data_IF_997605067437
#
_entry.id   IF_997605067437
#
_cell.length_a   1.000
_cell.length_b   1.000
_cell.length_c   1.000
_cell.angle_alpha   90.00
_cell.angle_beta   90.00
_cell.angle_gamma   90.00
#
_symmetry.space_group_name_H-M   'P 1'
#
loop_
_entity.id
_entity.type
_entity.pdbx_description
1 polymer ?
#
# COMPACT_ATOMS: atom_id res chain seq x y z
N UNK A 1 -11.31 29.90 -10.70
CA UNK A 1 -10.50 28.79 -9.75
C UNK A 1 -9.53 29.53 -8.54
N UNK A 2 -9.95 29.24 -6.96
CA UNK A 2 -8.66 29.78 -6.51
C UNK A 2 -7.59 29.17 -6.62
N UNK A 3 -6.80 30.25 -6.01
CA UNK A 3 -5.48 29.75 -6.61
C UNK A 3 -4.46 28.82 -6.00
N UNK A 4 -5.15 28.83 -4.87
CA UNK A 4 -5.12 27.11 -3.81
C UNK A 4 -5.72 25.88 -4.13
N UNK A 5 -6.63 26.28 -4.85
CA UNK A 5 -6.96 24.92 -5.50
C UNK A 5 -6.84 24.56 -6.88
N UNK A 6 -6.05 25.35 -7.61
CA UNK A 6 -5.02 24.80 -8.34
C UNK A 6 -4.39 24.08 -8.12
N UNK A 7 -3.17 24.81 -7.02
CA UNK A 7 -2.18 24.61 -6.41
C UNK A 7 -2.39 22.90 -6.10
N UNK A 8 -3.56 22.67 -4.84
CA UNK A 8 -4.00 21.75 -4.83
C UNK A 8 -3.78 20.02 -5.64
N UNK A 9 -4.33 20.60 -6.88
CA UNK A 9 -4.54 19.85 -7.67
C UNK A 9 -3.15 19.19 -8.42
N UNK A 10 -2.58 20.48 -9.04
CA UNK A 10 -0.92 20.59 -9.16
C UNK A 10 -0.07 19.26 -8.60
N UNK A 11 -0.11 20.10 -7.00
CA UNK A 11 0.74 19.31 -6.27
C UNK A 11 0.54 17.58 -5.92
N UNK A 12 -0.45 17.16 -6.07
CA UNK A 12 -1.08 16.06 -5.94
C UNK A 12 -0.53 15.16 -4.76
N UNK A 13 -0.87 16.13 -3.56
CA UNK A 13 0.13 15.22 -2.29
C UNK A 13 -0.64 13.99 -2.36
N UNK A 14 0.09 13.00 -1.67
CA UNK A 14 0.20 11.75 -1.09
C UNK A 14 0.46 11.66 0.19
N UNK A 15 -0.11 10.40 0.60
CA UNK A 15 0.35 9.57 2.05
C UNK A 15 0.59 8.39 1.39
N UNK A 16 1.87 7.72 2.27
CA UNK A 16 2.41 6.10 1.46
C UNK A 16 1.21 5.30 2.53
N UNK A 17 0.43 4.46 2.44
CA UNK A 17 -0.09 3.08 3.14
C UNK A 17 1.02 2.74 3.85
N UNK A 18 0.78 2.03 5.03
CA UNK A 18 1.57 1.19 6.11
C UNK A 18 2.06 -0.01 5.40
N UNK A 19 2.93 -0.90 5.77
CA UNK A 19 3.77 -2.03 5.33
C UNK A 19 3.92 -2.02 3.90
N UNK A 20 3.23 -1.64 3.27
CA UNK A 20 3.73 -1.46 1.17
C UNK A 20 4.09 -0.39 0.82
N UNK A 21 3.76 0.42 1.62
CA UNK A 21 4.42 2.19 0.75
C UNK A 21 4.02 2.85 -0.26
N UNK A 22 2.71 2.31 -0.92
CA UNK A 22 1.76 2.45 -1.61
C UNK A 22 1.49 4.02 -1.32
N UNK A 23 1.70 4.68 -2.42
CA UNK A 23 1.05 6.39 -2.81
C UNK A 23 -0.31 6.74 -2.96
N UNK A 24 -0.79 6.55 -2.41
CA UNK A 24 -1.95 7.53 -2.12
C UNK A 24 -2.84 9.04 -2.39
N UNK A 25 -3.41 9.20 -2.38
CA UNK A 25 -3.97 10.87 -2.36
C UNK A 25 -4.19 11.04 -1.31
N UNK A 26 -4.05 11.93 -0.65
CA UNK A 26 -3.95 12.68 0.79
C UNK A 26 -5.14 12.52 1.66
N UNK A 27 -5.51 12.13 1.98
CA UNK A 27 -7.01 11.84 2.65
C UNK A 27 -7.40 13.09 3.45
N UNK A 28 -8.36 13.02 4.32
CA UNK A 28 -9.37 14.42 5.04
C UNK A 28 -8.13 14.75 6.33
N UNK A 29 -7.33 13.59 6.97
CA UNK A 29 -6.69 13.92 8.09
C UNK A 29 -5.28 14.39 7.93
N UNK A 30 -4.71 14.03 6.65
CA UNK A 30 -3.61 14.30 5.84
C UNK A 30 -3.64 16.07 5.33
N UNK A 31 -5.14 16.18 4.65
CA UNK A 31 -5.64 17.50 3.86
C UNK A 31 -5.33 18.69 5.86
N UNK A 32 -6.23 18.16 6.32
CA UNK A 32 -6.23 19.05 7.25
C UNK A 32 -5.19 19.60 8.49
N UNK A 33 -3.69 18.76 8.03
CA UNK A 33 -2.60 19.13 8.49
C UNK A 33 -1.69 19.49 7.37
N UNK A 34 -2.31 20.18 6.17
CA UNK A 34 -1.52 21.10 5.29
C UNK A 34 -1.83 22.12 5.24
N UNK A 35 -1.28 23.03 4.24
CA UNK A 35 -1.66 24.47 3.63
C UNK A 35 -3.00 24.29 3.26
N UNK A 36 -3.31 22.97 2.56
CA UNK A 36 -4.67 23.26 1.88
C UNK A 36 -6.03 23.19 2.96
N UNK A 37 -6.03 23.02 4.38
CA UNK A 37 -7.33 22.79 5.18
C UNK A 37 -8.18 23.57 4.90
N UNK A 38 -8.14 24.83 4.63
CA UNK A 38 -9.32 25.53 4.61
C UNK A 38 -10.07 25.03 3.05
N UNK A 39 -9.93 24.35 2.13
CA UNK A 39 -10.59 23.58 1.10
C UNK A 39 -11.72 23.05 1.52
N UNK A 40 -11.78 21.97 2.94
CA UNK A 40 -12.54 21.42 3.85
C UNK A 40 -13.59 21.87 3.90
N UNK A 41 -14.10 23.23 4.10
CA UNK A 41 -14.78 24.36 4.30
C UNK A 41 -16.05 24.22 2.72
N UNK A 42 -15.33 23.60 1.88
CA UNK A 42 -16.32 23.47 0.38
C UNK A 42 -16.85 22.15 0.90
N UNK A 43 -17.80 22.24 0.78
CA UNK A 43 -19.28 20.65 1.00
C UNK A 43 -18.95 19.46 0.09
N UNK A 44 -18.95 20.20 -1.06
CA UNK A 44 -18.43 19.49 -2.21
C UNK A 44 -17.18 18.48 -2.35
N UNK A 45 -16.19 19.04 -1.98
CA UNK A 45 -15.06 18.82 -1.83
C UNK A 45 -14.50 17.93 -0.34
N UNK A 46 -15.20 18.20 0.19
CA UNK A 46 -15.13 17.38 1.53
C UNK A 46 -15.97 15.85 1.31
N UNK A 47 -17.32 16.03 1.16
CA UNK A 47 -17.49 14.98 0.58
C UNK A 47 -17.10 13.79 -0.05
N UNK A 48 -16.37 14.34 -1.08
CA UNK A 48 -15.82 13.44 -2.27
C UNK A 48 -14.30 13.45 -1.53
N UNK A 49 -13.63 13.90 -0.56
CA UNK A 49 -12.76 13.42 0.40
C UNK A 49 -13.10 12.39 1.47
N UNK A 50 -14.27 12.24 1.69
CA UNK A 50 -15.11 11.47 2.62
C UNK A 50 -14.84 9.89 1.94
N UNK A 51 -15.29 10.08 0.66
CA UNK A 51 -15.41 8.91 -0.23
C UNK A 51 -14.37 8.38 -0.72
N UNK A 52 -13.30 9.03 -0.70
CA UNK A 52 -11.35 8.81 -1.01
C UNK A 52 -11.23 7.96 0.79
N UNK A 53 -11.63 8.74 1.75
CA UNK A 53 -11.27 8.34 3.29
C UNK A 53 -11.54 6.43 3.20
N UNK A 54 -12.85 6.47 2.73
CA UNK A 54 -13.61 5.23 2.96
C UNK A 54 -12.78 3.97 2.00
N UNK A 55 -12.44 4.31 0.57
CA UNK A 55 -11.87 3.58 -0.15
C UNK A 55 -9.85 3.68 0.48
N UNK A 56 -9.80 4.80 1.34
CA UNK A 56 -8.38 4.36 1.90
C UNK A 56 -8.05 2.88 2.58
N UNK A 57 -9.26 3.16 3.90
CA UNK A 57 -9.40 1.98 4.47
C UNK A 57 -9.76 0.99 4.43
N UNK A 58 -10.68 0.81 3.22
CA UNK A 58 -10.60 -0.66 2.73
C UNK A 58 -9.06 -0.90 2.11
N UNK A 59 -8.48 -0.07 1.32
CA UNK A 59 -7.07 -0.87 1.27
C UNK A 59 -6.47 -1.10 2.29
N UNK A 60 -6.50 -0.45 2.94
CA UNK A 60 -5.88 -0.67 4.76
C UNK A 60 -5.89 -2.04 5.38
N UNK A 61 -7.43 -2.71 5.51
CA UNK A 61 -8.21 -3.62 5.58
C UNK A 61 -7.58 -4.88 4.76
N UNK A 62 -7.12 -4.68 3.91
CA UNK A 62 -6.94 -5.67 2.35
C UNK A 62 -5.39 -5.83 2.55
N UNK A 63 -4.96 -4.75 3.16
CA UNK A 63 -3.29 -4.96 3.75
C UNK A 63 -2.87 -5.69 4.81
N UNK A 64 -4.38 -5.64 5.71
CA UNK A 64 -4.15 -6.32 7.32
C UNK A 64 -4.34 -7.86 6.56
N UNK A 65 -5.54 -7.91 6.18
CA UNK A 65 -5.27 -9.29 5.38
C UNK A 65 -4.92 -9.54 4.58
N UNK A 66 -3.92 -9.06 3.80
CA UNK A 66 -2.59 -10.06 3.35
C UNK A 66 -1.57 -9.92 3.65
N UNK A 67 -1.16 -9.08 5.36
CA UNK A 67 -0.19 -9.53 6.55
C UNK A 67 -0.96 -10.58 7.08
N UNK A 68 -1.81 -11.07 7.84
CA UNK A 68 -2.48 -12.17 7.98
C UNK A 68 -2.35 -13.58 7.61
N UNK A 69 -2.55 -13.35 6.23
CA UNK A 69 -2.83 -14.64 5.33
C UNK A 69 -1.05 -15.31 4.93
N UNK A 70 -0.29 -13.83 5.15
CA UNK A 70 1.27 -14.09 4.78
C UNK A 70 1.81 -15.04 6.37
N UNK A 71 1.79 -14.51 7.35
CA UNK A 71 1.76 -14.64 8.92
C UNK A 71 1.71 -16.33 9.15
N UNK A 72 0.42 -16.34 8.99
CA UNK A 72 -0.58 -18.15 8.78
C UNK A 72 0.78 -18.70 8.11
N UNK A 73 0.77 -18.44 6.82
CA UNK A 73 1.66 -19.43 5.82
C UNK A 73 3.13 -19.75 6.83
N UNK A 74 3.79 -18.11 7.22
CA UNK A 74 5.14 -18.56 7.51
C UNK A 74 5.02 -18.76 9.04
N UNK A 75 4.09 -19.25 9.76
CA UNK A 75 3.75 -19.59 10.96
C UNK A 75 5.50 -20.02 11.76
N UNK A 76 5.92 -21.14 11.28
CA UNK A 76 6.75 -22.18 11.29
C UNK A 76 8.44 -21.56 11.54
N UNK A 77 8.49 -20.20 10.70
CA UNK A 77 9.48 -19.32 10.77
C UNK A 77 9.34 -17.71 11.52
N UNK A 78 8.59 -17.63 12.43
CA UNK A 78 7.39 -16.65 13.20
C UNK A 78 9.03 -16.15 13.99
N UNK A 79 10.13 -16.78 14.87
CA UNK A 79 11.05 -16.50 15.26
C UNK A 79 12.36 -15.73 14.57
N UNK A 80 12.05 -15.62 13.16
CA UNK A 80 13.44 -15.75 12.32
C UNK A 80 12.65 -14.42 11.04
N UNK A 81 11.71 -14.24 11.17
CA UNK A 81 11.49 -13.27 9.80
C UNK A 81 10.36 -11.85 10.42
N UNK A 82 11.00 -11.15 10.00
CA UNK A 82 9.68 -9.56 9.97
C UNK A 82 9.09 -9.73 8.80
N UNK A 83 7.85 -9.65 9.58
CA UNK A 83 6.74 -10.00 8.72
C UNK A 83 6.45 -8.63 7.69
N UNK A 84 6.09 -7.47 8.49
CA UNK A 84 6.16 -6.42 7.32
C UNK A 84 6.83 -6.06 6.06
N UNK A 85 8.23 -6.80 6.71
CA UNK A 85 9.35 -6.70 5.45
C UNK A 85 9.02 -7.89 3.71
N UNK A 86 8.55 -8.85 4.73
CA UNK A 86 8.36 -10.28 3.83
C UNK A 86 6.78 -9.54 3.09
N UNK A 87 6.10 -9.05 3.77
CA UNK A 87 4.49 -8.51 2.98
C UNK A 87 5.03 -7.79 2.16
N UNK A 88 5.77 -6.41 2.05
CA UNK A 88 5.82 -5.74 1.14
C UNK A 88 7.14 -6.59 0.16
N UNK A 89 7.99 -7.53 0.21
CA UNK A 89 8.20 -8.04 0.05
C UNK A 89 7.79 -8.46 -1.12
N UNK A 90 6.69 -9.69 -0.45
CA UNK A 90 5.72 -10.63 -1.27
C UNK A 90 5.14 -9.82 -2.54
N UNK A 91 4.31 -8.77 -1.76
CA UNK A 91 3.66 -7.35 -2.76
C UNK A 91 4.15 -7.11 -3.69
N UNK A 92 5.34 -6.38 -3.55
CA UNK A 92 6.35 -6.33 -4.54
C UNK A 92 6.96 -6.92 -5.88
N UNK A 93 6.91 -8.18 -5.47
CA UNK A 93 7.55 -9.39 -6.35
C UNK A 93 6.24 -10.07 -7.07
N UNK A 94 5.20 -9.88 -6.21
CA UNK A 94 3.70 -10.27 -7.84
C UNK A 94 3.70 -9.07 -8.72
N UNK A 95 3.57 -7.60 -8.48
CA UNK A 95 3.12 -7.04 -8.87
C UNK A 95 4.25 -6.24 -9.69
N UNK A 96 5.53 -6.08 -9.07
CA UNK A 96 6.49 -5.60 -9.75
C UNK A 96 7.69 -5.97 -10.12
N UNK A 97 7.85 -7.27 -10.14
CA UNK A 97 9.15 -8.15 -9.52
C UNK A 97 9.77 -8.47 -8.75
N UNK A 98 11.15 -8.80 -9.54
CA UNK A 98 12.75 -8.66 -8.15
C UNK A 98 12.39 -10.28 -7.32
N UNK A 99 13.50 -10.05 -7.40
CA UNK A 99 13.99 -11.41 -6.26
C UNK A 99 14.63 -11.34 -4.84
N UNK A 100 14.00 -11.98 -4.17
CA UNK A 100 15.04 -11.86 -2.63
C UNK A 100 16.56 -12.50 -2.92
N UNK A 101 17.22 -11.74 -1.84
CA UNK A 101 19.00 -11.97 -2.11
C UNK A 101 19.19 -12.99 -0.80
N UNK A 102 19.49 -14.18 -0.89
CA UNK A 102 20.04 -15.02 0.06
C UNK A 102 21.36 -14.91 0.23
N UNK A 103 21.52 -14.34 2.13
CA UNK A 103 22.92 -14.71 1.92
C UNK A 103 22.85 -14.91 3.91
N UNK A 104 23.62 -14.30 4.46
CA UNK A 104 23.83 -14.62 6.16
C UNK A 104 22.39 -14.28 6.70
N UNK A 105 21.69 -13.76 5.51
CA UNK A 105 20.01 -13.16 5.83
C UNK A 105 19.74 -13.02 4.57
N UNK A 106 18.33 -13.18 4.45
CA UNK A 106 17.07 -12.63 3.25
C UNK A 106 17.17 -11.46 3.55
N UNK A 107 17.31 -10.26 2.20
CA UNK A 107 16.79 -8.89 2.34
C UNK A 107 16.50 -9.30 0.73
N UNK A 108 15.12 -7.67 0.54
CA UNK A 108 14.34 -7.62 -0.61
C UNK A 108 14.57 -5.98 -0.52
N UNK A 109 15.44 -5.48 -1.40
CA UNK A 109 16.26 -4.38 -1.89
C UNK A 109 16.63 -4.19 -0.84
N UNK A 110 16.82 -2.99 0.51
CA UNK A 110 17.41 -3.00 1.36
C UNK A 110 16.70 -3.47 2.87
N UNK A 111 15.45 -4.13 2.38
CA UNK A 111 14.77 -4.58 3.32
C UNK A 111 15.40 -5.88 4.21
N UNK A 112 15.54 -6.32 5.54
CA UNK A 112 16.00 -7.17 6.12
C UNK A 112 14.26 -8.30 6.06
N UNK A 113 14.76 -9.48 5.51
CA UNK A 113 13.35 -9.99 5.71
C UNK A 113 12.94 -11.72 6.49
N UNK A 114 14.53 -11.66 6.61
CA UNK A 114 14.85 -12.80 7.57
C UNK A 114 15.91 -13.21 7.43
N UNK A 115 16.24 -14.00 8.76
CA UNK A 115 17.39 -14.34 9.40
C UNK A 115 17.60 -15.37 10.31
N UNK A 116 18.68 -16.29 10.31
CA UNK A 116 18.83 -17.39 10.89
C UNK A 116 20.01 -18.43 10.15
N UNK A 117 20.01 -20.06 10.32
CA UNK A 117 20.75 -20.91 9.79
C UNK A 117 20.49 -21.23 8.63
N UNK A 118 21.22 -21.53 7.60
CA UNK A 118 21.34 -21.73 6.26
C UNK A 118 20.17 -22.62 5.62
N UNK A 119 19.91 -23.46 6.20
CA UNK A 119 18.72 -24.74 6.37
C UNK A 119 17.48 -23.89 6.46
N UNK A 120 17.43 -23.05 7.46
CA UNK A 120 15.83 -22.46 7.96
C UNK A 120 15.62 -21.13 6.78
N UNK A 121 16.74 -20.67 6.10
CA UNK A 121 16.48 -19.27 5.18
C UNK A 121 16.23 -20.10 3.66
N UNK A 122 16.99 -21.38 3.31
CA UNK A 122 16.42 -22.28 1.99
C UNK A 122 15.19 -22.53 1.99
N UNK A 123 14.64 -23.16 3.35
CA UNK A 123 12.81 -23.62 3.39
C UNK A 123 12.51 -22.23 3.23
N UNK A 124 12.54 -21.30 3.76
CA UNK A 124 11.97 -19.57 4.04
C UNK A 124 11.73 -19.29 1.97
N UNK A 125 13.43 -19.07 1.65
CA UNK A 125 13.36 -19.11 0.37
C UNK A 125 12.12 -19.93 -0.29
N UNK A 126 12.31 -21.06 -0.19
CA UNK A 126 11.84 -21.98 -1.38
C UNK A 126 9.90 -21.57 -1.15
N UNK A 127 9.63 -21.77 -0.02
CA UNK A 127 8.40 -21.12 0.71
C UNK A 127 7.76 -20.03 -0.02
N UNK A 128 8.92 -19.24 0.02
CA UNK A 128 8.06 -17.30 -0.50
C UNK A 128 7.84 -17.68 -1.64
N UNK A 129 9.07 -18.59 -2.75
CA UNK A 129 8.69 -18.77 -4.24
C UNK A 129 7.40 -19.05 -4.37
N UNK A 130 7.13 -20.48 -4.07
CA UNK A 130 6.03 -20.87 -3.64
C UNK A 130 4.94 -20.30 -3.95
N UNK A 131 4.77 -19.35 -2.74
CA UNK A 131 3.95 -18.24 -3.03
C UNK A 131 3.22 -17.62 -4.27
N UNK A 132 4.56 -16.73 -4.07
CA UNK A 132 4.47 -15.77 -5.57
C UNK A 132 4.12 -16.51 -6.53
N UNK A 133 4.96 -17.95 -6.98
CA UNK A 133 4.64 -18.45 -7.64
C UNK A 133 2.82 -19.10 -8.10
N UNK A 134 2.72 -19.22 -7.20
CA UNK A 134 1.41 -20.22 -7.60
C UNK A 134 0.46 -19.92 -6.21
N UNK A 135 0.30 -19.36 -5.58
CA UNK A 135 -0.67 -19.13 -4.42
C UNK A 135 -1.82 -17.85 -4.74
N UNK A 136 -2.81 -18.56 -5.35
CA UNK A 136 -3.66 -18.08 -6.08
C UNK A 136 -4.86 -16.58 -5.00
N UNK A 137 -4.34 -17.08 -3.76
CA UNK A 137 -5.21 -16.21 -2.76
C UNK A 137 -4.52 -14.67 -2.59
N UNK A 138 -3.17 -15.11 -2.62
CA UNK A 138 -2.31 -14.38 -2.00
C UNK A 138 -2.33 -13.16 -3.50
N UNK A 139 -2.23 -13.60 -4.32
CA UNK A 139 -2.35 -12.98 -5.74
C UNK A 139 -3.51 -12.14 -6.16
N UNK A 140 -4.91 -12.56 -5.39
CA UNK A 140 -5.84 -12.08 -5.67
C UNK A 140 -5.69 -10.75 -4.66
N UNK A 141 -5.69 -10.74 -3.46
CA UNK A 141 -5.21 -9.70 -2.41
C UNK A 141 -4.16 -8.95 -3.16
N UNK A 142 -3.08 -9.18 -3.92
CA UNK A 142 -2.18 -8.12 -4.32
C UNK A 142 -3.03 -7.50 -5.66
N UNK A 143 -3.61 -7.98 -6.24
CA UNK A 143 -4.27 -7.68 -7.17
C UNK A 143 -5.17 -6.49 -6.83
N UNK A 144 -6.07 -6.96 -5.72
CA UNK A 144 -7.47 -6.20 -5.02
C UNK A 144 -6.61 -5.17 -4.51
N UNK A 145 -5.42 -4.99 -3.97
CA UNK A 145 -5.02 -4.03 -3.02
C UNK A 145 -4.35 -2.98 -4.41
N UNK A 146 -3.85 -2.93 -5.45
CA UNK A 146 -3.16 -2.40 -6.95
C UNK A 146 -4.64 -1.56 -7.05
N UNK A 147 -5.70 -2.54 -7.77
CA UNK A 147 -7.30 -1.92 -8.36
C UNK A 147 -7.32 -0.79 -7.45
N UNK A 148 -7.40 -1.38 -5.98
CA UNK A 148 -7.86 -0.18 -5.57
C UNK A 148 -7.29 1.22 -4.97
N UNK A 149 -5.66 1.01 -5.13
CA UNK A 149 -4.85 2.12 -5.08
C UNK A 149 -5.16 2.78 -6.32
N UNK A 150 -5.03 2.42 -7.24
CA UNK A 150 -5.04 2.87 -8.86
C UNK A 150 -6.33 3.87 -8.46
N UNK A 151 -8.12 3.11 -8.17
CA UNK A 151 -9.25 3.74 -7.92
C UNK A 151 -8.88 5.16 -7.03
N UNK A 152 -8.32 5.21 -6.50
CA UNK A 152 -7.69 6.36 -5.38
C UNK A 152 -7.65 7.37 -6.48
N UNK A 153 -6.36 7.44 -6.88
CA UNK A 153 -5.93 8.13 -7.87
C UNK A 153 -7.02 8.80 -9.25
N UNK A 154 -7.85 7.84 -9.74
CA UNK A 154 -8.62 8.01 -10.88
C UNK A 154 -10.15 8.58 -9.83
N UNK A 155 -10.25 8.84 -8.59
CA UNK A 155 -11.29 9.16 -8.10
C UNK A 155 -10.61 10.74 -7.79
N UNK A 156 -9.35 11.08 -7.40
CA UNK A 156 -8.94 12.23 -7.14
C UNK A 156 -8.79 12.61 -8.40
N UNK A 157 -8.40 12.53 -9.44
CA UNK A 157 -8.25 13.27 -11.21
C UNK A 157 -10.02 13.45 -11.80
N UNK A 158 -11.07 12.47 -11.07
CA UNK A 158 -12.20 12.73 -11.94
C UNK A 158 -13.09 13.62 -11.04
N UNK A 159 -13.14 13.13 -9.60
CA UNK A 159 -14.63 13.75 -8.57
C UNK A 159 -13.71 14.71 -7.91
N UNK A 160 -12.68 14.55 -7.16
CA UNK A 160 -11.73 15.20 -6.38
C UNK A 160 -11.95 17.03 -7.22
N UNK A 161 -11.03 16.98 -8.59
CA UNK A 161 -10.69 17.67 -9.35
C UNK A 161 -11.94 18.33 -9.46
N UNK A 162 -13.17 17.64 -10.09
CA UNK A 162 -14.17 18.44 -10.31
C UNK A 162 -14.94 19.19 -9.20
N UNK A 163 -15.29 18.23 -8.05
CA UNK A 163 -15.52 19.49 -6.87
C UNK A 163 -14.93 20.67 -6.61
N UNK A 164 -13.57 20.98 -6.68
CA UNK A 164 -12.75 21.79 -6.58
C UNK A 164 -13.23 22.51 -8.08
N UNK A 165 -13.84 22.61 -8.85
CA UNK A 165 -13.33 23.44 -10.43
C UNK A 165 -15.03 23.92 -10.40
N UNK A 166 -16.02 22.74 -10.51
CA UNK A 166 -17.54 23.09 -9.89
C UNK A 166 -18.24 24.22 -8.67
N UNK A 167 -17.54 24.32 -7.71
CA UNK A 167 -17.60 24.96 -6.79
C UNK A 167 -17.16 26.46 -6.95
#
# INVERSE_FOLDING_TARGET
MNGDAQSYLMERISIALPILEISVPCNTTCVMMTKYKHLLSIENFKAQLEILDSLINLIEDKIYTLRHEIEDKFSQYKANVNIDNLVYAIYKMIEEGGNMILGEKVYFGNKEVAYGEYTVLIGFHNLVEKIVKSDSNIRSLCDEIRYLSESTWEHFDKNIRRSLNES
#
